data_IF_178211022354
#
_entry.id   IF_178211022354
#
_cell.length_a   1.000
_cell.length_b   1.000
_cell.length_c   1.000
_cell.angle_alpha   90.00
_cell.angle_beta   90.00
_cell.angle_gamma   90.00
#
_symmetry.space_group_name_H-M   'P 1'
#
loop_
_entity.id
_entity.type
_entity.pdbx_description
1 polymer ?
#
# COMPACT_ATOMS: atom_id res chain seq x y z
N UNK A 1 -13.65 13.70 11.20
CA UNK A 1 -13.81 13.03 9.83
C UNK A 1 -14.24 11.65 9.96
N UNK A 2 -15.63 11.57 9.51
CA UNK A 2 -16.77 10.02 9.56
C UNK A 2 -16.36 9.91 8.83
N UNK A 3 -15.54 8.08 8.76
CA UNK A 3 -15.07 7.32 7.95
C UNK A 3 -16.20 6.63 7.33
N UNK A 4 -15.96 5.89 6.51
CA UNK A 4 -16.56 4.99 5.21
C UNK A 4 -18.29 4.63 5.24
N UNK A 5 -19.12 4.50 4.53
CA UNK A 5 -20.87 4.06 4.82
C UNK A 5 -20.68 3.17 5.55
N UNK A 6 -19.86 2.27 6.17
CA UNK A 6 -19.84 1.09 6.46
C UNK A 6 -19.39 1.18 8.24
N UNK A 7 -18.78 2.38 8.60
CA UNK A 7 -18.44 2.49 10.00
C UNK A 7 -16.69 3.40 10.34
N UNK A 8 -16.76 3.39 11.31
CA UNK A 8 -15.51 4.98 11.35
C UNK A 8 -14.36 4.14 11.02
N UNK A 9 -13.28 4.93 10.48
CA UNK A 9 -12.03 4.12 10.04
C UNK A 9 -10.70 5.21 10.18
N UNK A 10 -9.43 5.15 10.94
CA UNK A 10 -8.47 5.96 10.89
C UNK A 10 -8.21 6.86 9.84
N UNK A 11 -8.23 7.86 9.98
CA UNK A 11 -8.03 9.01 8.79
C UNK A 11 -6.55 8.87 7.79
N UNK A 12 -5.95 8.36 8.59
CA UNK A 12 -4.57 7.77 7.98
C UNK A 12 -5.10 6.40 6.96
N UNK A 13 -5.87 5.56 7.26
CA UNK A 13 -6.11 4.50 6.26
C UNK A 13 -7.31 5.03 5.27
N UNK A 14 -7.81 6.21 5.60
CA UNK A 14 -8.51 6.62 4.67
C UNK A 14 -7.54 7.88 3.50
N UNK A 15 -6.40 8.71 3.72
CA UNK A 15 -5.78 8.95 3.51
C UNK A 15 -4.96 8.10 2.42
N UNK A 16 -4.48 6.56 3.02
CA UNK A 16 -3.53 5.79 2.00
C UNK A 16 -4.51 4.98 1.06
N UNK A 17 -5.88 4.94 1.29
CA UNK A 17 -6.13 4.73 0.17
C UNK A 17 -6.90 5.60 -0.70
N UNK A 18 -7.06 6.78 -0.59
CA UNK A 18 -7.15 7.76 -1.32
C UNK A 18 -5.73 7.97 -2.16
N UNK A 19 -4.59 7.94 -1.70
CA UNK A 19 -3.00 7.94 -1.92
C UNK A 19 -3.09 6.68 -3.25
N UNK A 20 -3.08 5.45 -2.91
CA UNK A 20 -3.10 3.98 -3.40
C UNK A 20 -3.61 4.34 -4.55
N UNK A 21 -5.41 4.87 -4.79
CA UNK A 21 -5.99 5.06 -5.97
C UNK A 21 -5.72 6.32 -6.98
N UNK A 22 -5.23 7.28 -6.50
CA UNK A 22 -4.47 7.96 -7.08
C UNK A 22 -3.50 8.12 -7.97
N UNK A 23 -2.64 7.08 -7.47
CA UNK A 23 -1.64 6.77 -8.13
C UNK A 23 -1.89 5.69 -9.13
N UNK A 24 -2.98 5.03 -9.17
CA UNK A 24 -3.61 3.58 -9.97
C UNK A 24 -3.93 4.95 -11.30
N UNK A 25 -4.91 5.82 -10.84
CA UNK A 25 -5.22 6.59 -11.91
C UNK A 25 -4.33 7.58 -12.91
N UNK A 26 -2.96 7.73 -12.23
CA UNK A 26 -1.74 7.99 -12.35
C UNK A 26 -1.06 7.50 -13.14
N UNK A 27 -1.75 6.30 -13.53
CA UNK A 27 -0.89 5.18 -14.19
C UNK A 27 0.18 4.05 -13.31
N UNK A 28 0.07 4.58 -12.41
CA UNK A 28 1.46 3.75 -11.30
C UNK A 28 0.78 3.05 -10.23
N UNK A 29 -0.33 1.89 -10.92
CA UNK A 29 -1.41 0.96 -9.97
C UNK A 29 0.09 0.08 -9.39
N UNK A 30 -0.01 -0.26 -8.04
CA UNK A 30 1.36 -1.15 -7.41
C UNK A 30 0.09 -2.36 -7.42
N UNK A 31 1.05 -3.33 -7.73
CA UNK A 31 0.53 -4.71 -7.59
C UNK A 31 1.14 -5.46 -5.94
N UNK A 32 -0.18 -6.20 -5.50
CA UNK A 32 0.21 -6.74 -4.14
C UNK A 32 0.29 -7.83 -4.66
N UNK A 33 -0.48 -9.14 -5.57
CA UNK A 33 -0.15 -10.43 -5.61
C UNK A 33 0.66 -11.19 -6.40
N UNK A 34 0.72 -10.06 -7.27
CA UNK A 34 1.60 -10.72 -8.54
C UNK A 34 2.82 -9.90 -9.31
N UNK A 35 3.74 -10.80 -9.45
CA UNK A 35 5.56 -10.30 -9.23
C UNK A 35 5.04 -8.53 -10.16
N UNK A 36 5.48 -7.35 -9.74
CA UNK A 36 5.32 -6.55 -10.85
C UNK A 36 6.48 -6.34 -11.73
N UNK A 37 7.53 -6.67 -11.56
CA UNK A 37 8.38 -7.04 -12.65
C UNK A 37 8.65 -7.88 -13.70
N UNK A 38 7.65 -9.32 -13.54
CA UNK A 38 7.87 -10.55 -14.64
C UNK A 38 6.19 -11.05 -14.93
N UNK A 39 5.19 -10.51 -13.90
CA UNK A 39 4.01 -10.99 -13.98
C UNK A 39 3.96 -12.30 -13.60
N UNK A 40 4.59 -13.13 -12.92
CA UNK A 40 4.50 -14.28 -11.82
C UNK A 40 3.78 -14.66 -11.29
N UNK A 41 2.70 -14.93 -11.16
CA UNK A 41 1.39 -15.25 -10.03
C UNK A 41 1.72 -15.65 -8.95
N UNK A 42 1.43 -14.94 -7.72
CA UNK A 42 1.25 -14.63 -6.17
C UNK A 42 1.04 -16.01 -5.67
N UNK A 43 1.16 -16.20 -4.55
CA UNK A 43 1.33 -15.04 -3.48
C UNK A 43 2.67 -14.70 -3.02
N UNK A 44 3.38 -13.20 -3.60
CA UNK A 44 4.11 -13.00 -3.89
C UNK A 44 4.59 -11.98 -1.90
N UNK A 45 5.14 -12.07 -1.44
CA UNK A 45 5.68 -11.34 0.10
C UNK A 45 6.89 -10.29 -0.33
N UNK A 46 7.71 -9.93 -1.03
CA UNK A 46 8.64 -9.23 -1.25
C UNK A 46 8.03 -7.84 -1.81
N UNK A 47 8.24 -6.99 -1.19
CA UNK A 47 7.80 -5.54 -1.45
C UNK A 47 8.62 -4.24 -2.23
N UNK A 48 8.41 -3.67 -3.34
CA UNK A 48 9.73 -3.10 -3.80
C UNK A 48 8.71 -1.56 -4.56
N UNK A 49 8.82 -0.37 -3.25
CA UNK A 49 8.44 0.86 -4.60
C UNK A 49 9.03 1.20 -5.96
N UNK A 50 9.92 0.90 -5.88
CA UNK A 50 11.29 0.64 -7.52
C UNK A 50 10.59 0.16 -8.44
N UNK A 51 10.03 -1.72 -8.01
CA UNK A 51 9.79 -2.54 -9.04
C UNK A 51 8.19 -2.50 -9.29
N UNK A 52 7.43 -1.47 -8.51
CA UNK A 52 5.99 -1.29 -8.68
C UNK A 52 4.67 -2.10 -7.86
N UNK A 53 5.64 -2.69 -6.80
CA UNK A 53 5.06 -3.32 -5.88
C UNK A 53 5.13 -4.92 -5.50
N UNK A 54 4.72 -6.19 -5.41
CA UNK A 54 5.29 -7.09 -4.95
C UNK A 54 5.92 -7.75 -5.81
N UNK A 55 7.33 -8.40 -5.61
CA UNK A 55 7.98 -9.19 -6.39
C UNK A 55 8.35 -10.46 -5.95
N UNK A 56 8.53 -11.66 -6.98
CA UNK A 56 9.02 -13.11 -6.52
C UNK A 56 10.07 -13.16 -6.17
N UNK A 57 10.72 -14.08 -5.89
CA UNK A 57 12.54 -14.39 -5.64
C UNK A 57 13.14 -13.89 -6.47
N UNK A 58 13.13 -13.85 -7.62
CA UNK A 58 13.72 -13.91 -8.79
C UNK A 58 14.14 -12.57 -9.22
N UNK A 59 13.39 -12.07 -9.37
CA UNK A 59 13.26 -10.45 -9.58
C UNK A 59 13.50 -9.64 -8.53
N UNK A 60 13.36 -10.23 -7.19
CA UNK A 60 13.24 -9.00 -5.70
C UNK A 60 14.99 -8.02 -6.00
N UNK A 61 14.60 -6.79 -5.97
CA UNK A 61 16.47 -6.08 -5.42
C UNK A 61 16.27 -6.19 -4.25
N UNK A 62 18.01 -5.97 -3.88
CA UNK A 62 18.28 -6.25 -2.37
C UNK A 62 17.79 -4.92 -1.99
N UNK A 63 17.49 -5.05 -0.40
CA UNK A 63 16.49 -4.35 0.77
C UNK A 63 14.92 -4.06 0.27
N UNK A 64 14.47 -4.98 -0.51
CA UNK A 64 13.00 -5.03 -0.55
C UNK A 64 12.50 -5.33 1.02
N UNK A 65 11.20 -4.46 1.23
CA UNK A 65 10.38 -4.81 2.45
C UNK A 65 9.60 -6.24 2.80
N UNK A 66 9.74 -6.99 3.58
CA UNK A 66 8.76 -8.18 3.75
C UNK A 66 7.73 -7.71 4.53
N UNK A 67 6.57 -7.23 4.31
CA UNK A 67 5.29 -7.03 5.20
C UNK A 67 5.03 -7.88 5.57
N UNK A 68 3.68 -7.84 6.82
CA UNK A 68 2.61 -8.74 6.92
C UNK A 68 2.14 -9.28 5.74
N UNK A 69 1.33 -10.67 5.46
CA UNK A 69 0.37 -11.07 5.22
C UNK A 69 -0.69 -10.03 4.92
N UNK A 70 -0.97 -9.68 6.21
CA UNK A 70 -2.12 -8.96 6.51
C UNK A 70 -1.85 -7.59 6.23
N UNK A 71 -1.17 -7.23 6.36
CA UNK A 71 -0.59 -5.55 5.07
C UNK A 71 -0.49 -5.76 3.84
N UNK A 72 -0.21 -6.85 2.90
CA UNK A 72 -0.85 -7.08 1.52
C UNK A 72 -2.30 -7.09 1.74
N UNK A 73 -2.51 -7.93 2.45
CA UNK A 73 -4.72 -7.81 2.22
C UNK A 73 -5.08 -6.69 2.19
N UNK A 74 -4.74 -5.76 3.74
CA UNK A 74 -5.17 -4.29 3.62
C UNK A 74 -5.03 -3.53 2.42
N UNK A 75 -3.25 -3.40 1.83
CA UNK A 75 -3.43 -2.29 1.10
C UNK A 75 -3.84 -2.78 -0.23
N UNK A 76 -4.52 -4.04 -0.58
CA UNK A 76 -5.23 -4.33 -1.96
C UNK A 76 -6.40 -4.24 -1.32
N UNK A 77 -7.33 -4.57 -0.19
CA UNK A 77 -8.52 -3.67 -0.18
C UNK A 77 -8.69 -2.65 -0.06
N UNK A 78 -7.28 -1.38 0.14
CA UNK A 78 -7.57 -0.21 0.43
C UNK A 78 -6.89 0.27 -1.32
N UNK A 79 -6.39 -0.19 -2.24
CA UNK A 79 -6.44 0.14 -3.88
C UNK A 79 -7.61 0.25 -4.23
N UNK A 80 -8.75 -0.98 -3.54
CA UNK A 80 -10.18 -1.49 -4.86
C UNK A 80 -10.65 -0.37 -4.07
N UNK A 81 -10.96 0.13 -2.65
CA UNK A 81 -11.69 0.40 -1.97
C UNK A 81 -13.12 -0.27 -1.57
N UNK A 82 -12.62 -1.76 -1.01
CA UNK A 82 -13.13 -2.98 0.29
C UNK A 82 -12.92 -2.19 1.51
N UNK A 83 -14.04 -1.57 1.68
CA UNK A 83 -13.79 -0.63 3.27
C UNK A 83 -14.66 -1.95 4.20
N UNK A 84 -15.47 -2.70 3.51
CA UNK A 84 -15.57 -3.63 4.36
C UNK A 84 -14.47 -5.22 4.82
N UNK A 85 -13.71 -5.65 3.74
CA UNK A 85 -12.42 -5.90 4.18
C UNK A 85 -11.50 -4.91 5.42
N UNK A 86 -11.59 -3.37 6.07
CA UNK A 86 -10.74 -3.24 6.47
C UNK A 86 -11.43 -2.73 7.98
N UNK A 87 -12.55 -3.56 8.47
CA UNK A 87 -13.47 -3.29 9.53
C UNK A 87 -12.42 -3.79 10.73
N UNK A 88 -11.47 -4.46 10.63
CA UNK A 88 -11.02 -5.32 12.03
C UNK A 88 -9.13 -5.60 11.63
N UNK A 89 -8.80 -4.55 11.53
CA UNK A 89 -7.34 -4.68 10.96
C UNK A 89 -6.50 -4.07 12.24
N UNK A 90 -5.58 -4.76 12.48
CA UNK A 90 -4.85 -4.47 13.88
C UNK A 90 -3.99 -2.99 13.85
N UNK A 91 -3.54 -2.48 14.55
CA UNK A 91 -2.65 -1.35 14.54
C UNK A 91 -1.47 -1.38 13.94
N UNK A 92 -0.72 -2.10 14.40
CA UNK A 92 0.53 -3.03 13.71
C UNK A 92 0.55 -2.46 12.32
N UNK A 93 -0.42 -3.71 11.86
CA UNK A 93 -1.00 -3.91 10.45
C UNK A 93 -1.29 -2.89 9.46
N UNK A 94 -2.24 -1.87 10.21
CA UNK A 94 -2.58 -0.35 9.56
C UNK A 94 -1.13 0.58 9.60
N UNK A 95 -0.09 0.10 10.69
CA UNK A 95 1.18 1.28 10.66
C UNK A 95 2.25 1.17 9.46
N UNK A 96 1.86 -0.35 9.12
CA UNK A 96 3.14 -0.82 8.44
C UNK A 96 2.30 -0.54 7.29
N UNK A 97 1.17 -0.82 6.25
CA UNK A 97 0.58 -0.37 5.53
C UNK A 97 0.97 1.33 4.98
N UNK A 98 0.80 2.05 6.30
CA UNK A 98 0.79 3.68 6.10
C UNK A 98 2.36 3.94 5.50
N UNK A 99 3.18 2.96 6.00
CA UNK A 99 4.64 3.47 6.18
C UNK A 99 5.02 2.50 4.26
N UNK A 100 4.87 1.83 3.98
CA UNK A 100 4.28 0.85 2.46
C UNK A 100 3.86 1.99 1.24
N UNK A 101 2.32 2.97 1.86
CA UNK A 101 1.95 3.58 0.96
C UNK A 101 2.88 4.72 0.92
N UNK A 102 3.42 5.44 1.66
CA UNK A 102 4.20 6.83 1.68
C UNK A 102 5.48 6.31 1.21
N UNK A 103 6.10 5.30 1.37
CA UNK A 103 7.30 4.70 0.79
C UNK A 103 6.99 4.47 -0.70
N UNK A 104 6.26 4.11 -1.16
CA UNK A 104 5.48 3.93 -2.87
C UNK A 104 5.25 5.12 -3.24
N UNK A 105 4.22 6.15 -3.01
CA UNK A 105 3.78 7.22 -3.07
C UNK A 105 5.65 8.13 -3.32
N UNK A 106 5.92 8.40 -2.49
CA UNK A 106 7.48 9.26 -2.30
C UNK A 106 8.31 8.46 -3.48
N UNK A 107 8.71 7.11 -3.93
CA UNK A 107 8.91 6.97 -4.74
C UNK A 107 8.60 7.34 -5.90
N UNK A 108 7.83 6.88 -6.08
CA UNK A 108 7.03 7.67 -7.77
C UNK A 108 6.99 9.61 -8.02
N UNK A 109 6.93 9.98 -6.88
CA UNK A 109 6.87 11.40 -7.09
C UNK A 109 8.30 11.55 -6.66
N UNK A 110 8.62 12.47 -7.90
CA UNK A 110 10.29 13.34 -8.63
C UNK A 110 10.59 14.51 -6.97
N UNK A 111 9.45 14.93 -6.57
CA UNK A 111 9.81 15.97 -5.35
C UNK A 111 9.29 15.35 -3.77
N UNK A 112 8.76 14.11 -3.53
CA UNK A 112 7.90 13.75 -2.37
C UNK A 112 7.00 14.80 -1.76
N UNK A 113 5.61 14.08 -1.67
CA UNK A 113 4.70 15.19 -0.66
C UNK A 113 4.90 15.12 0.84
N UNK A 114 5.41 16.70 0.77
CA UNK A 114 5.67 17.60 2.22
C UNK A 114 4.66 16.93 3.40
N UNK A 115 3.48 16.82 2.60
CA UNK A 115 2.68 16.87 3.78
C UNK A 115 2.70 15.74 4.48
N UNK A 116 2.99 14.17 3.96
CA UNK A 116 3.23 12.29 4.82
C UNK A 116 3.47 12.98 5.92
N UNK A 117 4.85 13.51 6.24
CA UNK A 117 5.44 13.84 7.12
C UNK A 117 4.56 14.35 8.61
N UNK A 118 3.22 15.24 8.10
CA UNK A 118 2.35 15.73 9.15
C UNK A 118 1.41 14.25 9.73
N UNK A 119 1.36 13.47 9.34
CA UNK A 119 0.80 12.61 9.38
C UNK A 119 0.86 11.68 10.34
N UNK A 120 2.26 11.15 10.91
CA UNK A 120 3.00 10.21 11.26
C UNK A 120 3.18 10.78 13.15
N UNK A 121 1.78 11.10 13.40
CA UNK A 121 1.97 11.41 14.87
C UNK A 121 0.54 10.41 15.65
#
# INVERSE_FOLDING_TARGET
MRGTSDGPRPAAMVLDSYLLRSMAVAGYAPTFTDCASCGAPGPHTAFSPAAGGVVCRFCRPPASAHPQVATLDLLSALLVGDWAATSAVEATVQREASGLTAAFVNWHMERGLRSLSLVER
#
